data_IF_430553309887
#
_entry.id   IF_430553309887
#
_cell.length_a   1.000
_cell.length_b   1.000
_cell.length_c   1.000
_cell.angle_alpha   90.00
_cell.angle_beta   90.00
_cell.angle_gamma   90.00
#
_symmetry.space_group_name_H-M   'P 1'
#
loop_
_entity.id
_entity.type
_entity.pdbx_description
1 polymer ?
#
# COMPACT_ATOMS: atom_id res chain seq x y z
N UNK A 1 8.22 -21.81 -3.87
CA UNK A 1 7.35 -21.03 -4.69
C UNK A 1 6.40 -20.40 -4.02
N UNK A 2 5.50 -20.59 -2.99
CA UNK A 2 4.93 -19.50 -2.15
C UNK A 2 5.73 -18.48 -1.71
N UNK A 3 6.67 -18.40 -1.42
CA UNK A 3 7.85 -17.36 -1.07
C UNK A 3 7.64 -15.93 -1.77
N UNK A 4 7.72 -15.66 -3.12
CA UNK A 4 7.65 -14.64 -3.43
C UNK A 4 6.29 -13.90 -3.61
N UNK A 5 5.11 -15.01 -4.17
CA UNK A 5 3.68 -13.24 -3.69
C UNK A 5 3.66 -13.47 -2.07
N UNK A 6 3.96 -14.05 -0.80
CA UNK A 6 3.44 -14.02 0.52
C UNK A 6 4.81 -13.01 1.00
N UNK A 7 6.41 -12.47 -0.01
CA UNK A 7 6.95 -11.35 0.06
C UNK A 7 6.39 -9.99 -0.68
N UNK A 8 5.41 -10.57 -1.67
CA UNK A 8 4.90 -9.45 -2.19
C UNK A 8 3.38 -8.90 -1.74
N UNK A 9 2.69 -9.99 -0.87
CA UNK A 9 1.79 -9.34 0.15
C UNK A 9 2.20 -9.02 1.34
N UNK A 10 3.08 -9.06 2.25
CA UNK A 10 3.77 -8.63 3.40
C UNK A 10 4.33 -7.58 3.23
N UNK A 11 5.31 -7.00 2.60
CA UNK A 11 5.72 -5.43 2.08
C UNK A 11 4.63 -4.83 1.34
N UNK A 12 3.47 -5.30 0.69
CA UNK A 12 2.17 -4.40 0.08
C UNK A 12 1.44 -4.16 1.54
N UNK A 13 1.12 -5.06 2.51
CA UNK A 13 0.29 -4.80 3.85
C UNK A 13 1.19 -3.90 4.16
N UNK A 14 2.71 -3.44 4.61
CA UNK A 14 3.59 -2.78 5.50
C UNK A 14 3.37 -1.34 4.80
N UNK A 15 3.63 -0.62 3.45
CA UNK A 15 3.30 -0.45 2.59
C UNK A 15 1.94 0.79 2.64
N UNK A 16 1.00 -0.09 2.72
CA UNK A 16 -0.26 0.13 3.40
C UNK A 16 -0.53 0.99 4.53
N UNK A 17 0.00 0.15 5.47
CA UNK A 17 0.02 0.40 6.70
C UNK A 17 0.61 1.89 6.89
N UNK A 18 2.36 2.25 6.75
CA UNK A 18 2.29 3.39 6.50
C UNK A 18 2.13 4.08 5.99
N UNK A 19 1.41 3.93 4.58
CA UNK A 19 0.78 5.02 3.85
C UNK A 19 -0.58 5.79 4.22
N UNK A 20 -1.16 4.97 5.35
CA UNK A 20 -2.75 5.31 6.26
C UNK A 20 -2.25 5.92 7.03
N UNK A 21 -1.11 6.06 7.79
CA UNK A 21 -0.57 6.55 8.85
C UNK A 21 -0.16 7.62 8.57
N UNK A 22 1.05 7.77 7.61
CA UNK A 22 1.19 9.58 6.94
C UNK A 22 -0.32 9.97 6.57
N UNK A 23 -0.79 9.28 5.63
CA UNK A 23 -1.73 10.17 5.12
C UNK A 23 -2.90 10.52 6.48
N UNK A 24 -3.35 9.88 7.48
CA UNK A 24 -3.95 10.47 8.44
C UNK A 24 -2.85 12.12 9.14
N UNK A 25 -1.58 11.99 9.50
CA UNK A 25 -0.85 12.85 10.21
C UNK A 25 -0.73 13.86 9.44
N UNK A 26 -0.72 13.58 7.58
CA UNK A 26 -0.72 15.03 7.28
C UNK A 26 -1.90 15.23 7.05
N UNK A 27 -3.14 14.52 6.65
CA UNK A 27 -4.51 15.47 6.68
C UNK A 27 -4.45 16.40 7.75
N UNK A 28 -4.44 15.90 8.73
CA UNK A 28 -4.89 17.09 10.56
C UNK A 28 -3.79 18.18 9.97
N UNK A 29 -2.80 18.32 9.47
CA UNK A 29 -1.80 19.47 9.25
C UNK A 29 -2.36 19.98 7.86
N UNK A 30 -2.49 19.30 7.26
CA UNK A 30 -3.08 20.11 6.13
C UNK A 30 -4.25 21.15 6.31
N UNK A 31 -4.89 20.41 7.02
CA UNK A 31 -6.59 20.98 7.83
C UNK A 31 -5.99 22.79 8.54
N UNK A 32 -5.38 22.10 8.65
CA UNK A 32 -4.42 23.56 10.12
C UNK A 32 -3.67 24.15 9.02
N UNK A 33 -2.71 23.95 7.83
CA UNK A 33 -3.09 24.60 6.62
C UNK A 33 -0.96 24.75 7.24
N UNK A 34 -0.79 23.91 8.65
CA UNK A 34 0.54 23.50 8.20
C UNK A 34 1.81 22.87 6.93
N UNK A 35 0.54 22.38 5.97
CA UNK A 35 1.15 21.48 5.14
C UNK A 35 0.46 21.43 3.66
N UNK A 36 1.56 21.17 2.50
CA UNK A 36 0.99 21.58 1.33
C UNK A 36 -0.08 20.18 0.78
N UNK A 37 -1.42 20.46 0.29
CA UNK A 37 -2.01 19.40 -0.39
C UNK A 37 -1.39 18.50 -1.02
N UNK A 38 -0.32 18.68 -1.76
CA UNK A 38 0.76 17.91 -2.60
C UNK A 38 0.70 16.43 -2.02
N UNK A 39 1.24 16.88 -0.66
CA UNK A 39 1.59 15.61 0.47
C UNK A 39 0.44 14.59 0.57
N UNK A 40 -0.64 15.57 0.80
CA UNK A 40 -1.84 14.58 0.84
C UNK A 40 -1.89 13.67 -0.31
N UNK A 41 -2.14 14.40 -1.57
CA UNK A 41 -1.96 13.46 -2.86
C UNK A 41 -1.15 12.32 -2.86
N UNK A 42 0.06 12.64 -2.94
CA UNK A 42 1.37 11.95 -2.93
C UNK A 42 1.01 10.33 -1.94
N UNK A 43 0.55 10.60 -0.49
CA UNK A 43 0.07 9.63 0.57
C UNK A 43 -1.26 8.54 -0.28
N UNK A 44 -2.05 9.44 -1.00
CA UNK A 44 -3.19 8.58 -1.44
C UNK A 44 -2.88 7.97 -2.73
N UNK A 45 -2.17 7.95 -3.55
CA UNK A 45 -1.32 7.67 -4.45
C UNK A 45 -0.39 6.10 -4.23
N UNK A 46 0.23 6.65 -3.37
CA UNK A 46 1.08 5.56 -1.81
C UNK A 46 0.29 4.54 -1.83
N UNK A 47 -0.90 4.66 -1.36
CA UNK A 47 -2.43 4.12 -0.61
C UNK A 47 -2.98 3.12 -1.99
N UNK A 48 -3.19 3.57 -2.91
CA UNK A 48 -3.68 3.19 -4.55
C UNK A 48 -2.85 2.02 -4.35
N UNK A 49 -1.40 2.26 -4.53
CA UNK A 49 -0.32 1.50 -5.49
C UNK A 49 0.23 -0.30 -4.71
N UNK A 50 0.07 0.48 -3.03
CA UNK A 50 0.27 -0.60 -1.91
C UNK A 50 -1.23 -1.69 -2.24
N UNK A 51 -2.50 -1.07 -2.31
CA UNK A 51 -3.12 -2.01 -2.50
C UNK A 51 -3.58 -2.53 -3.92
N UNK A 52 -2.99 -2.04 -4.59
CA UNK A 52 -2.34 -2.55 -5.99
C UNK A 52 -1.39 -4.01 -6.17
N UNK A 53 -0.42 -3.68 -5.48
CA UNK A 53 0.71 -4.49 -5.17
C UNK A 53 0.22 -5.88 -4.33
N UNK A 54 -1.01 -5.15 -3.18
CA UNK A 54 -1.36 -7.03 -2.53
C UNK A 54 -2.11 -7.74 -3.32
N UNK A 55 -3.51 -7.02 -4.20
CA UNK A 55 -4.33 -7.55 -5.39
C UNK A 55 -3.18 -8.54 -6.26
N UNK A 56 -1.80 -8.20 -7.05
CA UNK A 56 -0.83 -8.82 -7.79
C UNK A 56 -0.12 -9.94 -6.74
N UNK A 57 -0.11 -9.86 -5.74
CA UNK A 57 0.49 -10.51 -4.23
C UNK A 57 -0.62 -11.99 -4.51
N UNK A 58 -1.98 -11.60 -4.44
CA UNK A 58 -2.24 -12.20 -4.16
C UNK A 58 -3.03 -13.48 -5.41
N UNK A 59 -3.46 -12.42 -6.54
CA UNK A 59 -3.64 -12.98 -7.65
C UNK A 59 -2.46 -14.30 -8.50
N UNK A 60 -1.11 -13.58 -8.10
CA UNK A 60 -0.30 -15.02 -8.09
C UNK A 60 0.00 -15.85 -7.18
N UNK A 61 -0.36 -15.74 -6.06
CA UNK A 61 -0.49 -17.06 -5.08
C UNK A 61 -0.93 -17.86 -5.70
N UNK A 62 -2.42 -17.75 -6.53
CA UNK A 62 -3.34 -18.88 -6.50
C UNK A 62 -3.10 -19.29 -7.95
N UNK A 63 -1.92 -18.71 -9.12
CA UNK A 63 -1.31 -18.98 -9.62
C UNK A 63 -0.46 -20.10 -9.96
N UNK A 64 0.26 -20.04 -8.38
CA UNK A 64 1.38 -20.97 -8.03
C UNK A 64 0.70 -21.84 -7.09
N UNK A 65 -0.42 -21.83 -6.46
CA UNK A 65 -1.35 -22.95 -5.98
C UNK A 65 -1.54 -23.70 -7.30
N UNK A 66 -2.32 -23.25 -8.08
CA UNK A 66 -2.43 -23.96 -9.02
C UNK A 66 -1.66 -25.00 -10.02
N UNK A 67 -0.33 -24.43 -9.82
CA UNK A 67 0.99 -24.90 -10.63
C UNK A 67 1.23 -26.41 -9.43
N UNK A 68 0.82 -26.25 -8.79
CA UNK A 68 2.12 -27.66 -7.99
C UNK A 68 0.42 -28.97 -7.35
#
# INVERSE_FOLDING_TARGET
MYTIPIFIISTGILFMGLAIYLFLMNYKRVIIGEENKTILYLNTLILVTSISLILLGVGYFFVVAKQL
#
